data_IF_612462205824
#
_entry.id   IF_612462205824
#
_cell.length_a   1.000
_cell.length_b   1.000
_cell.length_c   1.000
_cell.angle_alpha   90.00
_cell.angle_beta   90.00
_cell.angle_gamma   90.00
#
_symmetry.space_group_name_H-M   'P 1'
#
loop_
_entity.id
_entity.type
_entity.pdbx_description
1 polymer ?
#
# COMPACT_ATOMS: atom_id res chain seq x y z
N UNK A 1 -2.08 -5.08 -26.86
CA UNK A 1 -3.23 -6.02 -26.04
C UNK A 1 -2.37 -5.77 -24.75
N UNK A 2 -2.84 -5.06 -23.73
CA UNK A 2 -2.46 -4.89 -22.04
C UNK A 2 -2.68 -6.21 -21.41
N UNK A 3 -1.58 -6.63 -21.45
CA UNK A 3 -1.98 -8.44 -20.55
C UNK A 3 -2.52 -7.29 -19.23
N UNK A 4 -3.42 -8.34 -18.80
CA UNK A 4 -4.20 -8.07 -17.48
C UNK A 4 -3.31 -8.61 -16.55
N UNK A 5 -2.98 -7.61 -15.34
CA UNK A 5 -2.18 -8.04 -14.35
C UNK A 5 -2.51 -8.69 -13.08
N UNK A 6 -2.05 -9.68 -12.70
CA UNK A 6 -2.67 -10.37 -11.83
C UNK A 6 -2.53 -10.04 -9.95
N UNK A 7 -3.14 -10.24 -9.46
CA UNK A 7 -3.39 -9.77 -7.80
C UNK A 7 -1.60 -10.51 -7.12
N UNK A 8 -1.66 -11.47 -7.78
CA UNK A 8 0.06 -12.43 -7.43
C UNK A 8 1.01 -11.70 -7.55
N UNK A 9 1.51 -11.19 -8.72
CA UNK A 9 2.47 -10.60 -8.84
C UNK A 9 3.20 -9.65 -8.02
N UNK A 10 2.02 -9.18 -6.90
CA UNK A 10 2.47 -7.85 -5.86
C UNK A 10 3.13 -9.06 -4.33
N UNK A 11 4.05 -8.13 -4.31
CA UNK A 11 4.88 -8.88 -2.98
C UNK A 11 5.45 -7.76 -1.64
N UNK A 12 5.43 -6.12 -2.17
CA UNK A 12 5.19 -5.56 -0.93
C UNK A 12 4.02 -4.73 -0.98
N UNK A 13 3.73 -4.73 0.17
CA UNK A 13 2.91 -3.64 0.40
C UNK A 13 3.43 -2.52 1.64
N UNK A 14 3.06 -1.32 1.14
CA UNK A 14 3.70 0.13 1.65
C UNK A 14 2.22 0.62 2.07
N UNK A 15 2.24 1.13 3.55
CA UNK A 15 1.19 1.17 3.95
C UNK A 15 1.68 3.21 4.21
N UNK A 16 1.11 3.90 3.86
CA UNK A 16 1.14 5.36 4.13
C UNK A 16 -0.24 5.85 5.63
N UNK A 17 1.06 6.84 6.80
CA UNK A 17 0.17 7.34 7.55
C UNK A 17 -1.35 8.01 7.35
N UNK A 18 -0.52 9.35 6.44
CA UNK A 18 -0.91 10.42 5.91
C UNK A 18 -1.02 10.48 4.52
N UNK A 19 -2.05 11.56 3.55
CA UNK A 19 -2.10 11.75 2.49
C UNK A 19 -1.01 12.30 2.07
N UNK A 20 -0.42 12.82 2.85
CA UNK A 20 1.24 13.45 2.10
C UNK A 20 2.42 12.86 2.12
N UNK A 21 2.46 11.92 2.76
CA UNK A 21 3.12 10.86 3.11
C UNK A 21 2.53 9.96 1.62
N UNK A 22 1.48 9.67 1.19
CA UNK A 22 1.29 8.71 0.26
C UNK A 22 1.51 9.39 -1.01
N UNK A 23 1.75 10.59 -0.79
CA UNK A 23 1.60 11.93 -2.32
C UNK A 23 3.26 11.67 -2.38
N UNK A 24 4.52 11.65 -1.30
CA UNK A 24 5.34 11.39 -1.29
C UNK A 24 5.83 9.92 -2.04
N UNK A 25 5.23 8.77 -1.25
CA UNK A 25 5.32 7.66 -2.00
C UNK A 25 4.93 6.62 -3.16
N UNK A 26 4.06 8.09 -4.26
CA UNK A 26 3.29 7.92 -5.40
C UNK A 26 4.74 7.92 -6.27
N UNK A 27 5.34 9.05 -5.55
CA UNK A 27 6.44 9.77 -6.42
C UNK A 27 7.67 9.01 -6.66
N UNK A 28 7.79 7.80 -5.34
CA UNK A 28 9.22 6.56 -5.35
C UNK A 28 8.80 5.66 -6.32
N UNK A 29 7.87 5.65 -6.92
CA UNK A 29 7.60 4.64 -7.95
C UNK A 29 7.81 4.56 -9.67
N UNK A 30 8.63 3.59 -10.14
CA UNK A 30 9.20 3.64 -11.57
C UNK A 30 8.33 3.72 -12.48
N UNK A 31 7.02 2.82 -12.33
CA UNK A 31 5.91 2.79 -13.08
C UNK A 31 4.84 2.75 -12.26
N UNK A 32 3.90 3.24 -12.58
CA UNK A 32 2.09 2.44 -12.50
C UNK A 32 1.45 1.64 -12.60
N UNK A 33 0.92 1.13 -12.40
CA UNK A 33 0.15 -0.16 -13.21
C UNK A 33 -1.67 0.05 -12.82
N UNK A 34 -2.36 -0.17 -13.55
CA UNK A 34 -3.85 -0.05 -13.47
C UNK A 34 -4.41 -0.80 -12.41
N UNK A 35 -5.79 -0.52 -11.89
CA UNK A 35 -6.16 -0.65 -10.92
C UNK A 35 -6.66 -2.36 -11.19
N UNK A 36 -6.09 -3.47 -10.24
CA UNK A 36 -7.05 -4.53 -10.42
C UNK A 36 -8.68 -4.12 -9.67
N UNK A 37 -9.62 -4.80 -9.96
CA UNK A 37 -10.77 -5.78 -9.14
C UNK A 37 -10.44 -6.00 -8.00
N UNK A 38 -11.30 -5.81 -7.01
CA UNK A 38 -10.95 -5.95 -5.75
C UNK A 38 -12.31 -6.47 -4.69
N UNK A 39 -12.43 -7.10 -4.01
CA UNK A 39 -13.70 -7.78 -3.41
C UNK A 39 -14.28 -6.38 -2.38
N UNK A 40 -15.66 -6.42 -2.27
CA UNK A 40 -16.71 -5.27 -1.58
C UNK A 40 -16.20 -5.04 -0.26
N UNK A 41 -15.63 -6.49 0.07
CA UNK A 41 -15.21 -6.06 1.49
C UNK A 41 -13.61 -5.27 2.37
N UNK A 42 -13.15 -5.10 0.62
CA UNK A 42 -12.19 -4.53 0.73
C UNK A 42 -12.04 -3.15 0.65
N UNK A 43 -12.51 -2.12 1.57
CA UNK A 43 -12.53 -0.36 1.10
C UNK A 43 -11.19 -0.03 0.85
N UNK A 44 -10.36 -0.18 0.82
CA UNK A 44 -9.27 0.12 0.77
C UNK A 44 -8.88 1.11 -0.79
N UNK A 45 -8.16 1.94 -1.05
CA UNK A 45 -7.85 2.68 -1.82
C UNK A 45 -6.41 1.71 -2.55
N UNK A 46 -6.28 1.75 -3.32
CA UNK A 46 -4.97 0.99 -3.60
C UNK A 46 -4.40 1.63 -5.11
N UNK A 47 -2.86 2.41 -4.93
CA UNK A 47 -2.09 2.79 -6.09
C UNK A 47 -1.42 1.61 -6.52
N UNK A 48 -1.05 0.81 -7.12
CA UNK A 48 -0.15 -0.27 -7.85
C UNK A 48 1.01 0.42 -8.77
N UNK A 49 2.09 -0.90 -8.93
CA UNK A 49 3.12 0.00 -9.42
C UNK A 49 4.80 -1.10 -8.95
N UNK A 50 5.90 -0.45 -9.34
CA UNK A 50 7.11 -1.34 -9.11
C UNK A 50 8.08 0.03 -9.10
N UNK A 51 9.28 -0.50 -8.06
CA UNK A 51 10.07 0.46 -7.61
C UNK A 51 10.98 -0.63 -7.48
N UNK A 52 12.25 -0.45 -7.98
CA UNK A 52 13.61 -0.62 -8.06
C UNK A 52 13.35 -2.59 -8.69
N UNK A 53 12.30 -2.51 -9.25
CA UNK A 53 12.17 -3.98 -9.84
C UNK A 53 10.90 -4.99 -8.90
N UNK A 54 10.68 -4.15 -7.30
CA UNK A 54 9.55 -4.66 -6.91
C UNK A 54 8.19 -3.92 -7.10
N UNK A 55 7.42 -5.38 -7.07
CA UNK A 55 6.03 -4.72 -7.33
C UNK A 55 5.40 -4.54 -6.18
N UNK A 56 5.03 -3.51 -5.87
CA UNK A 56 4.19 -2.87 -4.53
C UNK A 56 2.74 -2.53 -4.79
N UNK A 57 2.41 -2.69 -3.36
CA UNK A 57 0.89 -2.17 -3.99
C UNK A 57 1.40 -0.89 -2.36
N UNK A 58 0.27 0.10 -2.73
CA UNK A 58 0.75 1.31 -1.85
C UNK A 58 -0.68 1.39 -1.69
N UNK A 59 -1.15 1.75 -0.03
CA UNK A 59 -2.28 2.17 0.34
C UNK A 59 -2.58 2.97 1.79
N UNK A 60 -3.47 3.68 1.67
CA UNK A 60 -2.91 4.73 2.84
C UNK A 60 -4.54 4.26 4.00
N UNK A 61 -3.80 4.86 5.33
CA UNK A 61 -4.58 4.66 6.21
C UNK A 61 -6.22 5.87 6.16
N UNK A 62 -7.30 5.26 6.49
CA UNK A 62 -8.33 6.42 6.56
C UNK A 62 -7.94 7.67 7.39
N UNK A 63 -8.50 8.81 6.71
CA UNK A 63 -8.17 10.25 6.79
C UNK A 63 -8.71 10.10 8.64
N UNK A 64 -7.62 10.99 9.21
CA UNK A 64 -8.09 11.36 10.52
C UNK A 64 -8.03 9.89 11.80
N UNK A 65 -7.37 9.02 10.94
CA UNK A 65 -7.43 7.01 11.55
C UNK A 65 -6.13 6.85 11.85
N UNK A 66 -5.18 7.23 13.05
CA UNK A 66 -3.97 6.94 13.07
C UNK A 66 -3.99 5.66 14.06
N UNK A 67 -2.79 5.25 13.93
CA UNK A 67 -2.76 3.99 15.32
C UNK A 67 -2.46 2.71 14.50
N UNK A 68 -2.18 1.49 15.14
CA UNK A 68 -1.77 0.27 14.85
C UNK A 68 -3.24 -0.22 14.41
N UNK A 69 -4.29 -0.31 15.37
CA UNK A 69 -5.63 -0.78 14.73
C UNK A 69 -5.88 -0.33 13.40
N UNK A 70 -5.78 0.81 12.71
CA UNK A 70 -6.23 1.40 11.46
C UNK A 70 -5.14 0.64 10.27
N UNK A 71 -3.54 0.51 10.82
CA UNK A 71 -2.92 -0.08 10.20
C UNK A 71 -2.90 -1.73 9.98
N UNK A 72 -3.81 -2.40 10.99
CA UNK A 72 -3.71 -3.84 10.99
C UNK A 72 -5.06 -4.00 10.25
N UNK A 73 -6.08 -3.26 10.32
CA UNK A 73 -7.52 -3.39 9.24
C UNK A 73 -7.08 -3.07 7.64
N UNK A 74 -6.16 -2.65 7.64
CA UNK A 74 -6.01 -2.38 6.20
C UNK A 74 -4.48 -3.31 5.83
N UNK A 75 -4.03 -3.43 6.68
CA UNK A 75 -2.78 -4.60 5.94
C UNK A 75 -3.90 -6.18 6.10
N UNK A 76 -4.81 -6.31 7.42
CA UNK A 76 -5.24 -8.14 6.77
C UNK A 76 -6.39 -7.34 4.95
N UNK A 77 -6.59 -6.40 4.99
CA UNK A 77 -7.72 -6.69 3.69
C UNK A 77 -6.60 -6.61 2.72
N UNK A 78 -5.27 -5.88 2.88
CA UNK A 78 -4.72 -6.02 1.35
C UNK A 78 -4.12 -7.72 1.45
N UNK A 79 -3.79 -8.23 2.42
CA UNK A 79 -3.17 -9.90 2.73
C UNK A 79 -4.36 -10.55 2.18
N UNK A 80 -5.76 -10.18 2.19
CA UNK A 80 -6.69 -10.95 1.64
C UNK A 80 -6.91 -10.49 -0.52
N UNK A 81 -6.14 -9.42 -0.64
CA UNK A 81 -6.71 -9.04 -2.02
C UNK A 81 -5.18 -9.29 -2.57
N UNK A 82 -4.40 -9.16 -2.05
CA UNK A 82 -2.99 -9.51 -2.59
C UNK A 82 -2.41 -10.94 -2.10
N UNK A 83 -2.80 -11.86 -2.25
CA UNK A 83 -2.09 -13.36 -1.42
C UNK A 83 -0.65 -13.59 -1.58
N UNK A 84 0.12 -13.04 -2.14
CA UNK A 84 1.29 -13.07 -2.58
C UNK A 84 2.83 -12.19 -2.02
N UNK A 85 1.64 -11.19 -0.74
CA UNK A 85 2.71 -10.22 0.03
C UNK A 85 3.12 -10.76 0.81
N UNK A 86 4.41 -10.57 0.91
CA UNK A 86 5.87 -10.92 1.98
C UNK A 86 6.14 -9.94 3.18
N UNK A 87 6.38 -8.63 2.38
CA UNK A 87 6.93 -7.74 3.08
C UNK A 87 5.98 -6.71 3.42
N UNK A 88 5.84 -6.29 4.47
CA UNK A 88 4.72 -4.98 4.97
C UNK A 88 5.15 -3.60 5.53
N UNK A 89 5.90 -2.20 4.72
CA UNK A 89 5.87 -1.32 5.61
C UNK A 89 5.01 -0.10 5.98
N UNK A 90 4.78 0.18 7.03
CA UNK A 90 4.12 1.02 7.39
C UNK A 90 5.66 2.30 7.27
N UNK A 91 5.50 3.09 6.61
CA UNK A 91 6.12 4.64 6.47
C UNK A 91 5.37 5.67 6.60
N UNK A 92 5.69 7.11 7.93
CA UNK A 92 5.20 7.88 8.03
C UNK A 92 6.42 8.96 8.86
N UNK A 93 6.27 9.73 9.16
CA UNK A 93 6.95 10.90 9.53
C UNK A 93 7.28 10.34 11.39
N UNK A 94 8.26 10.04 12.18
CA UNK A 94 7.80 10.14 13.09
C UNK A 94 8.55 11.10 13.94
N UNK A 95 8.15 11.12 15.13
CA UNK A 95 9.00 12.45 16.44
C UNK A 95 9.77 11.70 16.69
N UNK A 96 10.81 12.30 17.35
CA UNK A 96 11.53 11.81 18.38
C UNK A 96 12.50 12.60 19.90
N UNK A 97 12.60 12.00 20.49
CA UNK A 97 12.96 12.56 22.12
C UNK A 97 13.84 12.02 22.61
N UNK A 98 15.13 12.83 22.26
CA UNK A 98 16.77 12.36 22.69
C UNK A 98 16.59 13.00 24.28
N UNK A 99 17.59 12.11 25.01
CA UNK A 99 17.81 12.60 26.39
C UNK A 99 19.49 13.22 26.03
#
# INVERSE_FOLDING_TARGET
MHASRSHYVYTVAWISALPLEMAAARQMFDQFQDRLSQPLTDTNTYTLGSMCGHNVVLACLPSGVYGTTSAATVVAQMRSTFPRLQYGLLVGIGGGAPS
#
